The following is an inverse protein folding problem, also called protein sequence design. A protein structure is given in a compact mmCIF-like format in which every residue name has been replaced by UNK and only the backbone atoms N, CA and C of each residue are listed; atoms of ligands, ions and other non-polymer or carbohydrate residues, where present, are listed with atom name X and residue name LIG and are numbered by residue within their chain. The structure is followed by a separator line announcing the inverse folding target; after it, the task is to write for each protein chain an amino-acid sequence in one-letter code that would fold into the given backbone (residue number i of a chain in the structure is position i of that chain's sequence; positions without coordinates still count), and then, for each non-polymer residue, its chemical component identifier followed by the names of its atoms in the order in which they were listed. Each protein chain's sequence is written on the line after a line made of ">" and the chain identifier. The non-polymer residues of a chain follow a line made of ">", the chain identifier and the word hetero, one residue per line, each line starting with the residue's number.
data_IF_486236115933
#
_entry.id   IF_486236115933
#
_cell.length_a   1.000
_cell.length_b   1.000
_cell.length_c   1.000
_cell.angle_alpha   90.00
_cell.angle_beta   90.00
_cell.angle_gamma   90.00
#
_symmetry.space_group_name_H-M   'P 1'
#
loop_
_entity.id
_entity.type
_entity.pdbx_description
1 polymer ?
#
# COMPACT_ATOMS: atom_id res chain seq x y z
N UNK A 1 13.43 -13.25 20.54
CA UNK A 1 12.07 -13.26 19.96
C UNK A 1 12.36 -14.43 19.62
N UNK A 2 11.51 -15.70 19.79
CA UNK A 2 11.63 -17.17 19.71
C UNK A 2 12.36 -17.29 18.10
N UNK A 3 13.09 -17.94 18.02
CA UNK A 3 14.02 -18.15 16.49
C UNK A 3 13.49 -19.93 16.08
N UNK A 4 12.05 -19.30 15.38
CA UNK A 4 11.07 -20.79 15.12
C UNK A 4 11.81 -20.38 13.72
N UNK A 5 11.96 -21.50 12.58
CA UNK A 5 12.55 -21.51 11.07
C UNK A 5 11.26 -20.97 10.76
N UNK A 6 11.96 -20.23 9.55
CA UNK A 6 10.81 -19.69 8.74
C UNK A 6 10.49 -20.78 7.57
N UNK A 7 9.11 -20.51 7.15
CA UNK A 7 8.37 -21.34 6.11
C UNK A 7 8.97 -21.36 4.99
N UNK A 8 9.65 -20.42 4.36
CA UNK A 8 10.09 -20.18 2.53
C UNK A 8 11.52 -21.17 2.65
N UNK A 9 11.68 -22.46 3.57
CA UNK A 9 12.47 -23.17 3.27
C UNK A 9 14.43 -22.30 3.22
N UNK A 10 14.56 -21.18 3.82
CA UNK A 10 15.37 -20.22 4.10
C UNK A 10 15.71 -20.64 5.26
N UNK A 11 17.00 -19.64 5.70
CA UNK A 11 17.42 -20.00 7.10
C UNK A 11 17.23 -18.38 8.01
N UNK A 12 16.06 -17.78 7.06
CA UNK A 12 15.29 -16.57 8.12
C UNK A 12 14.13 -17.29 9.38
N UNK A 13 14.61 -16.12 10.30
CA UNK A 13 13.25 -16.52 11.31
C UNK A 13 12.03 -16.35 10.68
N UNK A 14 10.91 -17.40 11.45
CA UNK A 14 9.63 -16.61 10.67
C UNK A 14 9.01 -15.25 10.91
N UNK A 15 9.55 -14.66 11.70
CA UNK A 15 9.00 -13.37 11.40
C UNK A 15 9.88 -12.18 10.07
N UNK A 16 10.79 -12.90 9.73
CA UNK A 16 11.51 -12.48 8.15
C UNK A 16 10.68 -12.70 7.53
N UNK A 17 10.06 -13.74 7.40
CA UNK A 17 8.97 -14.49 6.14
C UNK A 17 7.86 -14.00 6.08
N UNK A 18 7.41 -14.25 6.87
CA UNK A 18 5.71 -12.98 7.27
C UNK A 18 6.24 -11.47 7.25
N UNK A 19 7.18 -10.86 7.64
CA UNK A 19 7.39 -9.30 7.18
C UNK A 19 7.81 -9.45 5.35
N UNK A 20 8.79 -9.85 5.06
CA UNK A 20 8.64 -10.14 3.15
C UNK A 20 7.23 -10.22 2.77
N UNK A 21 6.34 -11.18 2.75
CA UNK A 21 5.08 -11.13 2.63
C UNK A 21 4.30 -10.38 2.47
N UNK A 22 4.14 -9.98 3.79
CA UNK A 22 3.20 -8.76 4.22
C UNK A 22 3.64 -7.64 3.65
N UNK A 23 4.97 -7.74 3.06
CA UNK A 23 5.13 -6.07 2.26
C UNK A 23 4.86 -6.35 0.82
N UNK A 24 5.13 -7.53 0.54
CA UNK A 24 5.20 -7.76 -1.10
C UNK A 24 3.66 -7.89 -1.99
N UNK A 25 2.66 -8.32 -0.75
CA UNK A 25 1.42 -9.11 -0.93
C UNK A 25 0.74 -8.22 -0.74
N UNK A 26 0.84 -7.34 0.52
CA UNK A 26 0.04 -6.66 1.12
C UNK A 26 0.29 -4.60 1.02
N UNK A 27 1.96 -4.91 1.30
CA UNK A 27 1.66 -3.14 1.31
C UNK A 27 2.02 -2.44 -0.22
N UNK A 28 2.95 -3.33 -0.81
CA UNK A 28 2.96 -2.79 -2.23
C UNK A 28 2.10 -2.87 -3.36
N UNK A 29 1.05 -4.24 -3.11
CA UNK A 29 -0.24 -4.02 -4.27
C UNK A 29 -1.04 -2.93 -3.48
N UNK A 30 -1.35 -2.51 -2.49
CA UNK A 30 -2.22 -1.60 -1.57
C UNK A 30 -1.60 0.06 -2.54
N UNK A 31 -0.33 -0.11 -2.36
CA UNK A 31 0.21 1.21 -2.62
C UNK A 31 0.48 1.27 -4.47
N UNK A 32 0.05 0.20 -5.01
CA UNK A 32 0.02 0.16 -6.22
C UNK A 32 -2.05 0.75 -6.59
N UNK A 33 -2.16 0.36 -5.37
CA UNK A 33 -3.93 0.76 -5.46
C UNK A 33 -4.22 2.18 -5.26
N UNK A 34 -3.28 2.61 -4.19
CA UNK A 34 -3.56 4.02 -3.67
C UNK A 34 -3.08 4.59 -5.40
N UNK A 35 -2.33 4.30 -6.02
CA UNK A 35 -1.97 5.07 -7.27
C UNK A 35 -2.73 5.15 -8.22
N UNK A 36 -3.51 3.85 -8.28
CA UNK A 36 -4.42 3.94 -9.23
C UNK A 36 -5.91 4.84 -9.46
N UNK A 37 -6.12 4.49 -7.44
CA UNK A 37 -7.09 5.57 -7.28
C UNK A 37 -7.12 7.36 -7.66
N UNK A 38 -5.65 7.94 -7.32
CA UNK A 38 -4.95 9.01 -7.74
C UNK A 38 -4.85 8.97 -9.14
N UNK A 39 -4.96 7.91 -10.27
CA UNK A 39 -4.91 8.58 -11.94
C UNK A 39 -6.71 8.58 -12.42
N UNK A 40 -7.31 7.96 -11.46
CA UNK A 40 -8.90 8.07 -11.80
C UNK A 40 -9.32 9.08 -10.71
N UNK A 41 -8.71 10.03 -10.26
CA UNK A 41 -8.97 11.28 -9.65
C UNK A 41 -10.29 10.63 -8.54
N UNK A 42 -10.10 9.88 -7.63
CA UNK A 42 -10.45 9.21 -6.76
C UNK A 42 -9.81 10.11 -5.45
N UNK A 43 -10.05 11.26 -4.51
CA UNK A 43 -9.52 11.54 -4.39
C UNK A 43 -9.71 11.24 -2.63
N UNK A 44 -10.73 11.63 -2.56
CA UNK A 44 -11.82 11.61 -1.72
C UNK A 44 -13.13 10.05 -1.63
N UNK A 45 -13.30 8.96 -0.25
CA UNK A 45 -12.41 9.09 0.26
C UNK A 45 -11.61 8.27 0.04
N UNK A 46 -11.53 7.49 -0.82
CA UNK A 46 -11.00 6.21 -1.27
C UNK A 46 -9.26 5.89 -1.11
N UNK A 47 -8.97 7.19 -2.09
CA UNK A 47 -7.19 7.35 -2.36
C UNK A 47 -6.77 7.73 -0.30
N UNK A 48 -7.23 8.53 0.03
CA UNK A 48 -6.80 9.11 1.48
C UNK A 48 -7.00 8.01 2.53
N UNK A 49 -8.06 7.35 2.49
CA UNK A 49 -8.10 6.64 3.64
C UNK A 49 -6.91 5.29 3.02
N UNK A 50 -6.59 4.91 2.04
CA UNK A 50 -5.81 3.89 1.88
C UNK A 50 -4.50 4.33 2.14
N UNK A 51 -4.27 5.57 1.51
CA UNK A 51 -2.80 6.03 1.48
C UNK A 51 -2.54 6.68 3.02
N UNK A 52 -3.43 6.92 3.96
CA UNK A 52 -3.43 7.21 5.72
C UNK A 52 -2.90 5.46 6.04
N UNK A 53 -3.98 4.73 5.99
CA UNK A 53 -3.14 3.15 6.67
C UNK A 53 -2.10 2.39 5.77
N UNK A 54 -1.76 2.56 4.54
CA UNK A 54 -0.76 2.11 4.37
C UNK A 54 0.60 2.56 4.93
N UNK A 55 0.44 3.85 5.33
CA UNK A 55 1.55 4.97 5.93
C UNK A 55 1.81 4.61 7.68
N UNK A 56 0.57 4.27 8.25
CA UNK A 56 0.58 4.01 9.14
C UNK A 56 0.85 2.85 9.72
N UNK A 57 0.35 1.76 8.82
CA UNK A 57 0.84 0.21 8.94
C UNK A 57 2.59 -0.10 8.93
N UNK A 58 2.84 0.95 7.61
CA UNK A 58 4.52 0.99 7.31
C UNK A 58 5.39 1.63 8.60
N UNK A 59 4.79 2.69 9.05
CA UNK A 59 5.54 2.67 10.28
C UNK A 59 5.46 1.77 11.69
N UNK A 60 3.95 0.80 11.75
CA UNK A 60 4.63 -0.21 12.79
C UNK A 60 5.40 -1.42 12.45
N UNK A 61 5.12 -1.45 10.74
CA UNK A 61 6.65 -2.63 10.23
C UNK A 61 7.91 -1.81 10.42
N UNK A 62 7.94 -0.53 10.50
CA UNK A 62 9.50 -0.15 10.66
C UNK A 62 9.63 -0.16 12.16
N UNK A 63 8.85 0.61 13.01
CA UNK A 63 9.28 0.73 14.46
C UNK A 63 9.39 -0.90 14.76
N UNK A 64 8.69 -1.86 14.54
CA UNK A 64 8.53 -2.88 15.62
C UNK A 64 9.80 -4.25 14.80
N UNK A 65 9.86 -4.22 13.32
CA UNK A 65 10.46 -5.32 12.94
C UNK A 65 12.41 -4.68 12.20
N UNK A 66 12.10 -3.28 11.79
CA UNK A 66 13.23 -2.71 10.93
C UNK A 66 13.85 -2.58 11.75
N UNK A 67 13.73 -1.40 13.03
CA UNK A 67 14.45 -0.89 14.13
C UNK A 67 14.93 -1.83 14.83
N UNK A 68 14.12 -2.60 15.26
CA UNK A 68 15.18 -3.90 16.05
C UNK A 68 15.99 -4.73 15.44
N UNK A 69 15.71 -5.16 14.34
CA UNK A 69 16.96 -5.71 13.40
C UNK A 69 17.93 -4.98 13.27
N UNK A 70 17.82 -3.64 12.65
CA UNK A 70 18.92 -2.67 12.52
C UNK A 70 19.54 -2.49 13.23
N UNK A 71 19.19 -2.11 14.61
CA UNK A 71 20.20 -1.72 16.12
C UNK A 71 20.80 -2.96 16.29
N UNK A 72 20.19 -4.63 16.23
CA UNK A 72 20.81 -5.53 16.54
C UNK A 72 21.87 -6.25 15.24
N UNK A 73 21.77 -5.81 14.38
CA UNK A 73 22.61 -6.93 13.30
C UNK A 73 23.61 -5.74 12.74
N UNK A 74 23.45 -4.16 12.25
CA UNK A 74 23.60 -3.97 11.89
C UNK A 74 24.49 -2.54 12.22
N UNK A 75 23.58 -1.87 13.13
CA UNK A 75 24.21 -1.17 13.78
C UNK A 75 25.83 -0.80 14.83
N UNK A 76 25.87 -2.30 15.41
CA UNK A 76 26.79 -2.22 15.94
C UNK A 76 28.22 -2.49 14.54
N UNK A 77 27.72 -3.02 13.51
CA UNK A 77 28.85 -3.72 12.60
C UNK A 77 29.38 -1.94 11.48
N UNK A 78 28.38 -1.04 12.21
CA UNK A 78 28.84 0.34 11.26
C UNK A 78 30.20 0.98 11.35
N UNK A 79 30.38 1.12 12.91
CA UNK A 79 32.41 1.31 12.95
C UNK A 79 33.48 0.76 11.90
N UNK A 80 33.08 -1.04 12.40
CA UNK A 80 33.64 -1.75 11.79
C UNK A 80 34.21 -1.95 9.78
N UNK A 81 33.43 -2.05 9.26
CA UNK A 81 33.12 -1.80 7.97
C UNK A 81 32.01 -1.34 7.08
N UNK A 82 31.69 -0.25 7.01
CA UNK A 82 30.90 0.20 5.92
C UNK A 82 30.40 -0.68 4.75
N UNK A 83 31.96 -0.84 3.92
CA UNK A 83 32.12 -1.50 2.69
C UNK A 83 31.54 -2.87 2.91
N UNK A 84 31.00 -3.65 4.02
CA UNK A 84 30.71 -5.07 4.45
C UNK A 84 29.48 -4.71 3.31
N UNK A 85 29.27 -5.75 2.27
CA UNK A 85 27.52 -5.77 1.34
C UNK A 85 26.44 -6.28 2.60
N UNK A 86 26.36 -6.61 4.14
CA UNK A 86 25.82 -7.11 5.08
C UNK A 86 25.18 -5.88 5.75
N UNK A 87 26.61 -5.19 5.74
CA UNK A 87 25.99 -3.60 6.34
C UNK A 87 25.37 -2.81 5.87
N UNK A 88 26.58 -2.66 4.29
CA UNK A 88 26.16 -1.03 3.29
C UNK A 88 24.79 -1.89 2.58
N UNK A 89 24.39 -3.04 2.22
CA UNK A 89 22.14 -3.19 1.51
C UNK A 89 21.37 -2.65 2.58
N UNK A 90 21.30 -2.88 3.77
CA UNK A 90 20.61 -2.69 4.70
C UNK A 90 20.73 -0.90 5.13
N UNK A 91 22.06 -0.72 5.09
CA UNK A 91 21.96 0.90 4.97
C UNK A 91 21.76 1.72 4.02
N UNK A 92 22.08 1.48 2.72
CA UNK A 92 21.25 1.91 1.17
C UNK A 92 19.78 1.86 1.46
N UNK A 93 19.32 0.81 2.39
CA UNK A 93 17.52 0.62 2.04
C UNK A 93 16.82 1.44 3.09
N UNK A 94 17.78 1.45 4.42
CA UNK A 94 17.22 2.72 5.58
C UNK A 94 17.59 4.29 4.77
N UNK A 95 18.25 4.61 4.06
CA UNK A 95 18.43 5.97 3.82
C UNK A 95 17.17 5.89 2.56
N UNK A 96 16.81 5.34 1.79
CA UNK A 96 15.43 5.37 0.61
C UNK A 96 14.58 5.13 1.45
N UNK A 97 14.51 4.37 2.41
CA UNK A 97 13.36 3.72 2.88
C UNK A 97 12.70 5.04 4.04
N UNK A 98 13.99 5.72 4.66
CA UNK A 98 13.57 6.59 5.92
C UNK A 98 12.82 8.12 4.84
N UNK A 99 13.48 8.08 3.81
CA UNK A 99 13.26 9.11 3.16
C UNK A 99 12.11 9.11 2.45
N UNK A 100 11.50 7.95 1.50
CA UNK A 100 10.20 7.87 1.18
C UNK A 100 9.25 7.71 2.47
N UNK A 101 9.04 7.46 3.52
CA UNK A 101 8.52 7.39 4.68
C UNK A 101 8.36 8.54 4.90
N UNK A 102 9.35 9.24 5.29
CA UNK A 102 9.08 11.34 5.64
C UNK A 102 8.57 11.47 4.48
N UNK A 103 8.50 11.35 3.48
CA UNK A 103 8.09 11.97 2.28
C UNK A 103 6.47 11.36 2.33
N UNK A 104 6.15 10.09 2.18
CA UNK A 104 4.65 9.79 2.49
C UNK A 104 4.04 10.37 3.24
N UNK A 105 4.84 10.12 4.75
CA UNK A 105 4.51 11.11 6.20
C UNK A 105 3.50 12.17 5.98
N UNK A 106 4.65 13.47 5.05
CA UNK A 106 4.39 14.98 4.71
C UNK A 106 3.25 15.06 3.94
N UNK A 107 3.39 13.78 3.05
CA UNK A 107 1.72 14.18 1.95
C UNK A 107 0.83 13.61 2.65
N UNK A 108 0.68 12.51 3.27
CA UNK A 108 -0.44 12.55 3.96
C UNK A 108 -1.38 13.47 4.88
N UNK A 109 -0.23 13.91 5.73
CA UNK A 109 -0.49 15.00 6.98
C UNK A 109 -0.98 15.94 6.32
N UNK A 110 -0.50 17.00 5.15
CA UNK A 110 -0.75 17.69 3.90
C UNK A 110 -1.85 17.32 3.98
N UNK A 111 -2.36 16.36 2.91
CA UNK A 111 -3.68 15.37 2.46
C UNK A 111 -4.70 15.73 3.64
N UNK A 112 -4.51 15.74 4.63
CA UNK A 112 -5.35 15.88 5.86
C UNK A 112 -5.52 16.87 6.08
N UNK A 113 -4.19 18.05 6.45
CA UNK A 113 -4.73 19.31 6.58
C UNK A 113 -4.46 20.34 6.11
N UNK A 114 -4.78 20.30 4.70
CA UNK A 114 -5.23 21.17 3.26
C UNK A 114 -5.88 22.72 4.03
N UNK A 115 -6.79 22.23 4.51
CA UNK A 115 -7.43 24.12 4.75
C UNK A 115 -6.51 24.41 5.94
N UNK A 116 -6.02 23.91 6.97
CA UNK A 116 -5.49 24.55 7.96
C UNK A 116 -3.71 25.13 7.93
N UNK A 117 -3.13 24.45 6.61
CA UNK A 117 -1.71 25.01 6.71
C UNK A 117 -1.22 26.13 6.08
N UNK A 118 -0.41 26.47 7.07
CA UNK A 118 0.09 27.96 6.39
C UNK A 118 0.85 28.05 4.95
N UNK A 119 0.62 28.70 4.25
CA UNK A 119 1.26 28.73 2.82
C UNK A 119 2.77 28.78 2.87
N UNK A 120 3.61 29.00 3.71
CA UNK A 120 5.12 28.72 3.69
C UNK A 120 5.18 27.22 3.85
N UNK A 121 4.67 26.17 4.27
CA UNK A 121 4.77 24.58 4.07
C UNK A 121 3.89 23.93 2.83
N UNK A 122 3.28 24.88 2.32
CA UNK A 122 2.47 24.07 1.29
C UNK A 122 3.63 24.21 -0.33
N UNK A 123 4.15 23.32 -0.94
CA UNK A 123 4.85 23.03 -2.02
C UNK A 123 4.05 22.95 -3.05
N UNK A 124 4.32 24.38 -3.95
CA UNK A 124 3.51 23.87 -5.55
C UNK A 124 3.50 22.45 -6.06
N UNK A 125 4.82 22.06 -6.36
CA UNK A 125 4.10 20.97 -7.16
C UNK A 125 4.51 19.43 -6.44
N UNK A 126 3.14 19.54 -6.06
CA UNK A 126 2.88 18.51 -5.10
C UNK A 126 2.93 16.86 -6.45
N UNK A 127 2.41 17.07 -7.25
CA UNK A 127 2.68 15.90 -7.91
C UNK A 127 3.95 15.26 -8.66
N UNK A 128 4.96 16.24 -8.33
CA UNK A 128 6.47 15.96 -8.16
C UNK A 128 6.72 14.92 -6.81
N UNK A 129 6.37 15.28 -6.23
CA UNK A 129 6.51 14.35 -4.58
C UNK A 129 5.83 13.05 -4.32
N UNK A 130 4.63 13.31 -4.71
CA UNK A 130 3.38 11.95 -5.32
C UNK A 130 4.23 11.01 -6.25
N UNK A 131 5.38 11.11 -7.47
CA UNK A 131 5.66 10.54 -8.07
C UNK A 131 7.07 10.16 -7.71
N UNK A 132 8.06 11.07 -6.97
CA UNK A 132 9.14 10.69 -6.41
C UNK A 132 9.21 9.34 -5.12
N UNK A 133 7.69 9.88 -4.43
CA UNK A 133 7.73 9.63 -2.82
C UNK A 133 7.12 7.19 -3.20
N UNK A 134 6.33 7.74 -4.57
CA UNK A 134 6.09 6.00 -5.04
C UNK A 134 7.28 5.90 -5.68
N UNK A 135 8.35 6.29 -6.28
CA UNK A 135 9.58 5.39 -6.49
C UNK A 135 10.38 5.16 -5.83
N UNK A 136 10.92 6.17 -4.88
CA UNK A 136 11.50 5.96 -3.49
C UNK A 136 11.21 4.18 -2.79
N UNK A 137 9.66 4.42 -2.92
CA UNK A 137 9.10 3.16 -2.05
C UNK A 137 9.23 2.08 -3.23
N UNK A 138 8.89 1.81 -3.78
CA UNK A 138 9.64 0.81 -5.20
C UNK A 138 10.89 0.11 -5.03
N UNK A 139 11.26 1.48 -5.11
CA UNK A 139 13.09 1.13 -5.13
C UNK A 139 13.21 0.72 -3.59
N UNK A 140 12.94 0.93 -2.45
CA UNK A 140 13.00 0.54 -1.13
C UNK A 140 12.44 -0.59 -1.04
N UNK A 141 11.01 -0.94 -1.49
CA UNK A 141 11.05 -2.48 -1.74
C UNK A 141 11.62 -3.21 -2.14
N UNK A 142 12.23 -2.84 -3.16
CA UNK A 142 12.97 -3.70 -4.13
C UNK A 142 14.65 -3.94 -2.99
N UNK A 143 14.79 -3.25 -2.72
CA UNK A 143 16.15 -3.17 -2.05
C UNK A 143 16.11 -4.11 -0.55
N UNK A 144 14.64 -3.96 -0.03
CA UNK A 144 14.43 -4.78 1.05
C UNK A 144 14.48 -6.19 0.62
N UNK A 145 14.05 -6.60 -0.74
CA UNK A 145 13.87 -7.92 -1.04
C UNK A 145 15.19 -8.82 -1.12
N UNK A 146 15.81 -7.85 -1.35
CA UNK A 146 17.16 -8.10 -2.10
C UNK A 146 18.12 -8.38 -0.78
N UNK A 147 18.02 -7.40 0.63
CA UNK A 147 18.86 -7.51 1.49
C UNK A 147 17.96 -9.27 2.28
N UNK A 148 16.74 -9.55 2.23
CA UNK A 148 16.60 -10.86 2.55
C UNK A 148 17.41 -12.15 1.51
N UNK A 149 17.09 -11.90 0.36
CA UNK A 149 17.54 -13.39 -0.28
C UNK A 149 19.22 -13.02 0.10
N UNK A 150 19.94 -11.70 0.38
CA UNK A 150 21.46 -11.93 0.59
C UNK A 150 21.88 -12.55 2.26
N UNK A 151 20.52 -12.15 3.11
CA UNK A 151 21.24 -12.75 4.03
C UNK A 151 20.54 -14.10 4.59
N UNK A 152 19.41 -14.42 3.87
CA UNK A 152 19.01 -16.11 4.13
C UNK A 152 19.29 -16.95 3.00
N UNK A 153 19.62 -16.35 1.66
CA UNK A 153 19.63 -17.49 0.83
C UNK A 153 21.16 -17.44 0.20
N UNK A 154 21.70 -16.53 0.19
CA UNK A 154 22.98 -16.78 -0.72
C UNK A 154 24.12 -16.86 0.26
N UNK A 155 24.09 -16.20 1.71
CA UNK A 155 25.52 -16.46 2.57
C UNK A 155 25.59 -17.70 3.47
N UNK A 156 24.08 -18.67 3.32
CA UNK A 156 23.98 -20.25 3.73
C UNK A 156 24.72 -21.25 2.58
N UNK A 157 24.58 -20.45 1.26
CA UNK A 157 24.63 -21.58 0.37
C UNK A 157 26.14 -21.99 0.51
N UNK A 158 27.30 -21.17 0.77
CA UNK A 158 28.28 -21.71 1.36
C UNK A 158 28.31 -22.47 2.81
N UNK A 159 27.52 -22.29 4.11
CA UNK A 159 27.82 -23.38 4.88
C UNK A 159 27.15 -24.77 4.96
N UNK A 160 26.17 -25.16 3.95
CA UNK A 160 26.02 -26.04 3.96
C UNK A 160 26.66 -27.08 3.62
N UNK A 161 28.15 -27.07 2.67
CA UNK A 161 28.51 -27.89 2.13
C UNK A 161 30.07 -28.09 3.13
N UNK A 162 29.94 -28.23 4.32
CA UNK A 162 31.02 -28.47 5.07
C UNK A 162 30.26 -29.68 6.01
N UNK A 163 29.37 -30.43 5.80
CA UNK A 163 29.80 -32.13 6.92
C UNK A 163 29.36 -33.12 5.52
N UNK A 164 30.65 -33.91 6.08
CA UNK A 164 30.68 -34.78 5.06
C UNK A 164 29.76 -35.75 5.43
N UNK A 165 29.42 -37.02 4.92
CA UNK A 165 28.43 -37.95 5.38
C UNK A 165 28.70 -38.62 6.24
N UNK A 166 28.42 -38.31 7.89
CA UNK A 166 28.51 -39.05 9.19
C UNK A 166 26.88 -40.19 8.66
N UNK A 167 27.85 -41.47 8.17
CA UNK A 167 27.41 -43.10 7.94
C UNK A 167 26.88 -43.13 9.41
N UNK A 168 25.69 -43.05 9.70
CA UNK A 168 25.36 -43.76 11.08
C UNK A 168 24.25 -44.55 10.49
N UNK A 169 24.14 -45.96 11.31
CA UNK A 169 23.55 -47.19 10.80
C UNK A 169 21.76 -47.16 11.16
N UNK A 170 21.29 -47.49 9.93
CA UNK A 170 20.03 -48.21 10.23
C UNK A 170 19.73 -48.79 11.50
N UNK A 171 18.71 -48.61 12.70
CA UNK A 171 17.98 -49.93 12.99
C UNK A 171 16.63 -49.54 13.12
N UNK A 172 15.45 -50.21 12.61
CA UNK A 172 13.69 -50.11 12.54
C UNK A 172 13.26 -50.65 13.55
N UNK A 173 12.26 -49.62 13.73
CA UNK A 173 10.83 -50.15 14.63
C UNK A 173 10.93 -49.02 15.75
N UNK A 174 9.49 -48.51 15.27
CA UNK A 174 8.20 -48.66 16.31
C UNK A 174 7.05 -47.89 15.57
N UNK A 175 5.99 -48.76 15.39
CA UNK A 175 4.09 -48.24 15.08
C UNK A 175 4.11 -47.60 15.78
N UNK A 176 3.30 -46.63 16.02
CA UNK A 176 2.55 -46.41 17.13
C UNK A 176 1.16 -45.19 16.23
N UNK A 177 0.08 -46.16 15.56
CA UNK A 177 -1.36 -45.59 15.70
C UNK A 177 -2.11 -44.93 16.03
N UNK A 178 -2.28 -43.54 15.82
CA UNK A 178 -3.42 -42.62 16.43
C UNK A 178 -4.64 -42.15 15.79
N UNK A 179 -5.68 -43.07 15.91
CA UNK A 179 -6.91 -42.74 15.21
C UNK A 179 -7.69 -41.58 15.83
N UNK A 180 -8.23 -40.93 15.20
CA UNK A 180 -9.11 -39.78 15.23
C UNK A 180 -9.92 -39.56 14.36
N UNK A 181 -11.30 -40.22 15.12
CA UNK A 181 -12.16 -40.43 13.88
C UNK A 181 -13.37 -39.63 14.28
N UNK A 182 -13.29 -38.25 13.44
CA UNK A 182 -14.78 -37.19 13.81
C UNK A 182 -15.82 -37.82 13.07
N UNK A 183 -16.87 -37.42 13.84
CA UNK A 183 -18.42 -37.42 13.51
C UNK A 183 -18.79 -35.92 12.71
N UNK A 184 -19.64 -36.36 11.55
CA UNK A 184 -20.67 -35.55 10.82
C UNK A 184 -21.95 -35.06 11.86
N UNK A 185 -22.05 -33.79 11.96
CA UNK A 185 -23.18 -33.27 12.39
C UNK A 185 -23.43 -32.41 11.10
N UNK A 186 -25.14 -33.33 10.46
CA UNK A 186 -26.29 -32.36 10.30
C UNK A 186 -26.27 -30.89 9.96
N UNK A 187 -27.08 -30.84 8.43
CA UNK A 187 -27.40 -30.46 7.49
C UNK A 187 -28.88 -29.73 8.41
N UNK A 188 -28.61 -28.48 8.02
CA UNK A 188 -30.27 -28.05 8.17
C UNK A 188 -31.05 -26.82 7.12
N UNK A 189 -32.04 -27.17 6.51
CA UNK A 189 -32.71 -26.16 5.37
C UNK A 189 -33.80 -25.99 6.19
N UNK A 190 -34.50 -25.01 5.21
CA UNK A 190 -36.06 -24.76 5.10
C UNK A 190 -36.37 -23.55 6.09
N UNK A 191 -37.54 -22.98 5.14
CA UNK A 191 -37.58 -21.50 4.43
C UNK A 191 -37.63 -20.40 4.73
N UNK A 192 -38.04 -19.34 3.08
CA UNK A 192 -38.96 -18.09 3.23
C UNK A 192 -39.80 -17.48 3.88
N UNK A 193 -40.22 -16.06 3.70
CA UNK A 193 -41.16 -15.26 3.23
C UNK A 193 -41.14 -13.87 3.12
N UNK A 194 -40.80 -13.32 2.03
CA UNK A 194 -42.18 -12.61 1.86
C UNK A 194 -42.25 -11.50 2.41
N UNK A 195 -42.42 -9.73 1.95
CA UNK A 195 -43.18 -8.79 1.15
C UNK A 195 -42.65 -7.41 1.18
N UNK A 196 -43.51 -7.17 -0.18
CA UNK A 196 -43.06 -5.97 -0.93
C UNK A 196 -44.00 -4.46 -0.46
N UNK A 197 -43.19 -3.32 0.45
CA UNK A 197 -44.08 -2.12 0.04
C UNK A 197 -43.45 -0.84 -0.49
N UNK A 198 -43.93 -0.57 -1.57
CA UNK A 198 -44.52 0.86 -2.27
C UNK A 198 -43.45 2.19 -2.28
N UNK A 199 -43.51 3.08 -2.72
CA UNK A 199 -43.03 3.99 -2.21
C UNK A 199 -44.14 5.41 -2.17
N UNK A 200 -44.07 6.39 -1.74
CA UNK A 200 -44.75 7.85 -2.27
C UNK A 200 -43.42 8.66 -2.70
N UNK A 201 -43.79 9.63 -4.10
CA UNK A 201 -43.50 10.66 -4.41
C UNK A 201 -44.48 11.64 -3.72
N UNK A 202 -44.23 13.33 -4.27
CA UNK A 202 -43.28 14.14 -4.16
C UNK A 202 -43.46 15.57 -3.11
N UNK A 203 -42.24 15.82 -3.21
CA UNK A 203 -42.08 17.52 -2.17
C UNK A 203 -40.99 18.08 -3.49
N UNK A 204 -40.45 18.65 -3.98
CA UNK A 204 -39.96 19.60 -4.71
C UNK A 204 -39.70 20.65 -3.32
N UNK A 205 -38.48 20.41 -2.58
CA UNK A 205 -38.20 21.51 -1.44
C UNK A 205 -37.09 22.10 -1.99
N UNK A 206 -37.20 23.50 -1.24
CA UNK A 206 -35.43 24.41 -1.17
C UNK A 206 -34.23 23.34 -1.03
N UNK A 207 -34.46 22.56 -0.62
CA UNK A 207 -32.81 21.45 -0.76
C UNK A 207 -32.43 20.99 -2.12
N UNK A 208 -33.43 21.20 -3.54
CA UNK A 208 -33.00 20.45 -4.33
C UNK A 208 -31.99 21.82 -5.43
N UNK A 209 -32.88 22.69 -4.86
CA UNK A 209 -32.12 24.31 -5.50
C UNK A 209 -30.46 24.35 -4.77
N UNK A 210 -30.73 24.24 -3.76
CA UNK A 210 -28.82 23.83 -2.91
C UNK A 210 -28.30 22.89 -3.30
N UNK A 211 -28.56 21.52 -3.76
CA UNK A 211 -27.83 20.66 -4.06
C UNK A 211 -27.57 20.56 -5.38
N UNK A 212 -28.19 21.41 -6.13
CA UNK A 212 -27.50 21.76 -8.21
C UNK A 212 -26.61 22.70 -7.47
N UNK A 213 -27.02 23.73 -6.89
CA UNK A 213 -25.67 24.84 -7.02
C UNK A 213 -24.62 24.07 -6.10
N UNK A 214 -24.16 23.20 -6.09
CA UNK A 214 -23.11 23.01 -4.79
C UNK A 214 -22.42 21.92 -5.48
N UNK A 215 -23.24 20.91 -6.02
CA UNK A 215 -22.72 19.99 -6.79
C UNK A 215 -22.32 20.61 -8.12
N UNK A 216 -23.20 21.87 -9.11
CA UNK A 216 -22.94 22.22 -10.26
C UNK A 216 -21.29 22.75 -9.77
N UNK A 217 -21.18 23.37 -8.97
CA UNK A 217 -20.06 24.42 -8.43
C UNK A 217 -18.58 23.26 -8.21
N UNK A 218 -19.08 22.10 -7.62
CA UNK A 218 -18.29 21.58 -7.80
C UNK A 218 -17.69 21.22 -9.30
N UNK A 219 -18.55 20.32 -9.74
CA UNK A 219 -18.19 20.01 -11.69
C UNK A 219 -17.36 21.33 -12.00
N UNK A 220 -17.91 22.64 -11.93
CA UNK A 220 -17.39 23.95 -12.36
C UNK A 220 -15.87 23.88 -12.00
N UNK A 221 -15.58 23.34 -10.86
CA UNK A 221 -14.23 23.59 -10.17
C UNK A 221 -13.25 22.56 -10.76
N UNK A 222 -13.76 21.50 -11.09
CA UNK A 222 -13.02 20.65 -11.56
C UNK A 222 -12.56 20.74 -12.88
N UNK A 223 -13.85 20.89 -13.62
CA UNK A 223 -13.73 21.29 -15.38
C UNK A 223 -12.63 22.47 -14.97
N UNK A 224 -12.40 23.97 -14.20
CA UNK A 224 -11.30 25.07 -14.35
C UNK A 224 -10.06 24.18 -14.02
N UNK A 225 -9.90 23.28 -13.40
CA UNK A 225 -8.54 22.47 -12.70
C UNK A 225 -8.17 21.70 -14.31
N UNK A 226 -9.12 21.01 -14.53
CA UNK A 226 -8.85 20.26 -15.86
C UNK A 226 -8.48 20.98 -17.39
N UNK A 227 -9.08 22.44 -16.95
CA UNK A 227 -8.24 23.37 -18.53
C UNK A 227 -6.99 23.84 -17.81
N UNK A 228 -6.51 23.86 -16.73
CA UNK A 228 -5.30 24.19 -15.92
C UNK A 228 -4.32 23.17 -16.35
N UNK A 229 -4.25 22.37 -16.61
CA UNK A 229 -4.19 20.96 -16.03
C UNK A 229 -3.69 20.74 -17.52
N UNK A 230 -4.76 20.69 -18.83
CA UNK A 230 -4.67 20.86 -20.42
C UNK A 230 -3.25 22.02 -20.79
N UNK A 231 -3.41 23.30 -20.21
CA UNK A 231 -2.47 24.29 -20.49
C UNK A 231 -0.83 23.98 -20.13
N UNK A 232 -0.06 23.16 -19.41
CA UNK A 232 1.04 22.47 -19.26
C UNK A 232 0.88 21.56 -20.36
N UNK A 233 0.14 21.31 -21.04
CA UNK A 233 0.56 20.22 -21.92
C UNK A 233 1.01 20.70 -23.36
N UNK A 234 1.69 20.26 -24.23
CA UNK A 234 2.23 20.31 -25.42
C UNK A 234 1.18 20.77 -26.48
N UNK A 235 1.34 21.91 -27.27
CA UNK A 235 0.59 22.28 -28.11
C UNK A 235 -0.44 21.21 -29.30
N UNK A 236 0.38 20.02 -29.72
CA UNK A 236 -0.36 19.20 -30.14
C UNK A 236 -1.53 18.41 -29.03
N UNK A 237 -1.25 18.12 -27.61
CA UNK A 237 -2.53 17.57 -27.05
C UNK A 237 -3.48 18.44 -25.95
N UNK A 238 -2.87 19.90 -25.97
CA UNK A 238 -3.88 20.52 -25.49
C UNK A 238 -5.58 20.71 -26.16
N UNK A 239 -5.39 20.35 -27.14
CA UNK A 239 -6.74 20.17 -28.05
C UNK A 239 -7.53 19.23 -27.74
N UNK A 240 -6.75 17.79 -27.39
CA UNK A 240 -7.77 16.63 -27.11
C UNK A 240 -8.33 16.80 -26.46
N UNK A 241 -7.02 17.22 -24.66
CA UNK A 241 -7.10 17.11 -23.69
C UNK A 241 -8.23 18.18 -22.80
N UNK A 242 -8.38 19.31 -23.97
CA UNK A 242 -9.59 20.55 -23.96
C UNK A 242 -11.08 20.10 -24.20
N UNK A 243 -11.01 18.88 -24.94
CA UNK A 243 -12.51 17.81 -25.89
C UNK A 243 -13.08 17.24 -24.66
N UNK A 244 -11.85 16.46 -24.21
CA UNK A 244 -11.95 15.27 -22.88
C UNK A 244 -12.58 16.08 -21.84
N UNK A 245 -11.91 17.37 -20.92
CA UNK A 245 -12.18 17.56 -20.08
C UNK A 245 -13.89 18.10 -20.21
N UNK A 246 -14.28 19.05 -21.73
CA UNK A 246 -15.22 19.18 -22.32
C UNK A 246 -16.54 17.99 -21.63
N UNK A 247 -15.80 16.73 -22.16
CA UNK A 247 -17.05 15.35 -21.99
C UNK A 247 -17.43 15.34 -20.80
N UNK A 248 -15.96 15.06 -19.82
CA UNK A 248 -16.12 14.72 -18.16
C UNK A 248 -16.71 15.70 -17.56
N UNK A 249 -16.95 17.40 -18.09
CA UNK A 249 -17.83 18.38 -17.42
C UNK A 249 -19.61 17.85 -17.77
N UNK A 250 -19.96 17.56 -18.72
CA UNK A 250 -21.25 17.15 -19.15
C UNK A 250 -21.82 15.67 -18.87
N UNK A 251 -20.56 14.69 -18.69
CA UNK A 251 -21.18 13.55 -17.71
C UNK A 251 -21.03 13.70 -16.06
N UNK A 252 -20.48 15.02 -15.87
CA UNK A 252 -20.78 15.50 -14.39
C UNK A 252 -22.33 15.72 -14.15
N UNK A 253 -22.35 16.91 -15.05
CA UNK A 253 -23.47 17.70 -14.47
C UNK A 253 -24.96 16.70 -14.94
N UNK A 254 -24.62 15.86 -16.18
CA UNK A 254 -25.79 14.86 -16.11
C UNK A 254 -26.08 14.36 -14.69
N UNK A 255 -24.52 13.24 -14.18
CA UNK A 255 -24.84 12.47 -12.70
C UNK A 255 -25.45 13.98 -11.68
N UNK A 256 -25.45 14.88 -12.24
CA UNK A 256 -25.76 15.75 -10.87
C UNK A 256 -27.51 15.80 -11.39
N UNK A 257 -27.52 16.26 -12.31
CA UNK A 257 -29.08 16.18 -12.05
C UNK A 257 -30.06 14.72 -12.37
N UNK A 258 -28.95 14.01 -12.05
CA UNK A 258 -29.86 12.51 -12.05
C UNK A 258 -30.29 12.47 -10.18
N UNK A 259 -29.25 13.15 -9.96
CA UNK A 259 -28.98 12.97 -8.12
C UNK A 259 -30.01 13.72 -7.57
N UNK A 260 -30.40 15.33 -8.16
CA UNK A 260 -30.56 16.56 -7.49
C UNK A 260 -32.28 16.55 -8.19
N UNK A 261 -32.60 15.73 -9.18
CA UNK A 261 -34.23 15.09 -8.90
C UNK A 261 -34.85 14.47 -8.17
#
# INVERSE_FOLDING_TARGET
>A
MRTEPGFLGTNAPLSADLTLIAYLLLIVPAMLIGFYFARRKWFEPHHKLVMTVITILNWVLILLVMAVSYSENVAPGLSDNINDRLILIPLIHLIFGATAQLLATYLVIRMWLEKSLPDWFKVKNIKRYMRLTLFLWLLTASVGAFTYFTWYVVDTSASTQIVPPVTTEEVPGVVLTEEITLEPVTTEEIPAVIETETAPQPVVTEDASTCIIEEQTECEAEYQQELADCAEEDADKQAECQQDAQQERAECLGRVADRCE
#
